data_IF_540301070077
#
_entry.id   IF_540301070077
#
_cell.length_a   1.000
_cell.length_b   1.000
_cell.length_c   1.000
_cell.angle_alpha   90.00
_cell.angle_beta   90.00
_cell.angle_gamma   90.00
#
_symmetry.space_group_name_H-M   'P 1'
#
loop_
_entity.id
_entity.type
_entity.pdbx_description
1 polymer ?
#
# COMPACT_ATOMS: atom_id res chain seq x y z
N UNK A 1 9.14 12.51 -8.55
CA UNK A 1 9.06 12.32 -9.90
C UNK A 1 10.32 11.95 -10.72
N UNK A 2 11.62 12.97 -10.19
CA UNK A 2 13.15 12.24 -11.41
C UNK A 2 12.92 11.00 -10.62
N UNK A 3 13.23 10.76 -9.28
CA UNK A 3 13.85 8.89 -9.05
C UNK A 3 13.11 7.58 -9.48
N UNK A 4 11.50 8.49 -9.87
CA UNK A 4 11.23 7.23 -10.27
C UNK A 4 11.42 6.90 -12.12
N UNK A 5 11.36 8.05 -12.54
CA UNK A 5 12.50 7.94 -13.84
C UNK A 5 13.55 7.60 -13.62
N UNK A 6 14.35 7.71 -13.05
CA UNK A 6 15.75 7.06 -13.30
C UNK A 6 15.95 5.59 -12.64
N UNK A 7 15.03 5.11 -12.11
CA UNK A 7 14.97 3.50 -11.54
C UNK A 7 13.80 2.90 -12.50
N UNK A 8 13.15 3.86 -13.19
CA UNK A 8 11.85 3.25 -13.91
C UNK A 8 11.11 2.19 -13.87
N UNK A 9 10.27 2.86 -12.64
CA UNK A 9 8.87 2.73 -11.89
C UNK A 9 7.90 2.54 -13.17
N UNK A 10 7.75 1.41 -13.20
CA UNK A 10 6.43 1.00 -14.28
C UNK A 10 5.47 1.33 -13.57
N UNK A 11 4.92 1.18 -13.19
CA UNK A 11 2.90 1.82 -12.32
C UNK A 11 3.54 2.70 -11.25
N UNK A 12 2.63 3.69 -11.12
CA UNK A 12 2.68 4.49 -10.11
C UNK A 12 1.34 4.97 -9.69
N UNK A 13 0.80 5.07 -8.18
CA UNK A 13 -0.37 5.79 -7.71
C UNK A 13 -0.31 6.47 -6.68
N UNK A 14 -1.03 7.54 -6.75
CA UNK A 14 -1.27 8.52 -4.77
C UNK A 14 -2.31 7.34 -4.19
N UNK A 15 -1.74 7.53 -2.70
CA UNK A 15 -2.54 6.46 -1.89
C UNK A 15 -3.21 7.15 -0.89
N UNK A 16 -4.43 7.95 -1.80
CA UNK A 16 -5.61 8.54 -1.46
C UNK A 16 -6.98 7.91 -0.96
N UNK A 17 -8.51 8.52 -1.34
CA UNK A 17 -9.36 8.42 -0.90
C UNK A 17 -9.84 6.67 -0.62
N UNK A 18 -9.02 5.96 -0.96
CA UNK A 18 -9.87 4.56 -0.98
C UNK A 18 -8.52 3.20 -0.30
N UNK A 19 -7.66 4.08 0.46
CA UNK A 19 -6.54 3.05 1.56
C UNK A 19 -5.70 2.84 0.54
N UNK A 20 -4.49 2.10 1.38
CA UNK A 20 -3.75 1.13 0.23
C UNK A 20 -3.90 0.14 -0.08
N UNK A 21 -4.95 -1.10 0.26
CA UNK A 21 -5.78 -1.75 -0.50
C UNK A 21 -6.45 -1.18 -1.51
N UNK A 22 -7.21 -0.05 -1.20
CA UNK A 22 -7.83 0.37 -2.66
C UNK A 22 -7.00 0.65 -4.09
N UNK A 23 -6.12 1.28 -3.51
CA UNK A 23 -5.16 1.82 -4.66
C UNK A 23 -4.26 0.10 -5.03
N UNK A 24 -3.57 -0.32 -4.02
CA UNK A 24 -2.49 -1.54 -5.00
C UNK A 24 -3.65 -2.84 -5.55
N UNK A 25 -5.05 -2.42 -4.96
CA UNK A 25 -5.94 -3.42 -6.01
C UNK A 25 -6.29 -2.85 -7.77
N UNK A 26 -6.36 -1.44 -7.81
CA UNK A 26 -6.67 -0.69 -9.32
C UNK A 26 -5.15 -0.38 -9.43
N UNK A 27 -3.69 -0.55 -9.22
CA UNK A 27 -2.98 -0.31 -9.68
C UNK A 27 -2.61 -2.30 -10.47
N UNK A 28 -2.68 -3.38 -9.71
CA UNK A 28 -3.07 -4.27 -9.77
C UNK A 28 -3.86 -4.70 -10.73
N UNK A 29 -5.62 -4.27 -11.26
CA UNK A 29 -6.00 -4.51 -11.84
C UNK A 29 -5.28 -3.92 -13.18
N UNK A 30 -5.10 -2.87 -13.45
CA UNK A 30 -4.87 -1.93 -14.64
C UNK A 30 -3.47 -2.66 -15.28
N UNK A 31 -2.49 -3.20 -14.58
CA UNK A 31 -1.59 -3.91 -14.85
C UNK A 31 -1.86 -5.62 -15.22
N UNK A 32 -3.08 -6.06 -15.18
CA UNK A 32 -3.15 -7.54 -15.51
C UNK A 32 -2.34 -8.25 -14.30
N UNK A 33 -2.56 -7.79 -12.88
CA UNK A 33 -1.14 -8.23 -12.14
C UNK A 33 -2.14 -8.75 -10.65
N UNK A 34 -1.79 -9.15 -9.66
CA UNK A 34 -1.41 -9.42 -8.24
C UNK A 34 -0.62 -8.68 -7.77
N UNK A 35 -0.66 -8.29 -6.58
CA UNK A 35 0.32 -7.87 -5.48
C UNK A 35 0.05 -8.12 -4.40
N UNK A 36 0.81 -9.19 -3.68
CA UNK A 36 1.68 -9.75 -2.55
C UNK A 36 2.07 -8.82 -1.53
N UNK A 37 1.57 -8.81 -0.29
CA UNK A 37 2.24 -7.81 0.91
C UNK A 37 3.59 -9.15 0.85
N UNK A 38 4.65 -8.29 1.55
CA UNK A 38 5.92 -9.40 1.92
C UNK A 38 6.19 -9.35 3.43
N UNK A 39 5.82 -7.92 3.68
CA UNK A 39 6.29 -6.94 4.82
C UNK A 39 5.07 -6.80 5.71
N UNK A 40 5.46 -6.86 7.45
CA UNK A 40 4.49 -6.48 7.81
C UNK A 40 4.73 -4.74 8.41
N UNK A 41 6.01 -4.38 8.00
CA UNK A 41 5.64 -3.28 8.31
C UNK A 41 5.22 -1.83 7.08
N UNK A 42 4.15 -1.64 7.07
CA UNK A 42 3.55 -0.66 6.56
C UNK A 42 4.27 0.81 7.13
N UNK A 43 4.59 1.44 6.66
CA UNK A 43 4.48 3.07 6.98
C UNK A 43 3.13 3.99 7.38
N UNK A 44 2.92 3.67 9.17
CA UNK A 44 2.28 4.18 9.33
C UNK A 44 2.33 5.49 9.99
N UNK A 45 1.39 6.58 10.20
CA UNK A 45 1.87 7.87 10.85
C UNK A 45 2.19 7.47 12.61
N UNK A 46 2.57 8.44 13.19
CA UNK A 46 2.54 8.53 14.67
C UNK A 46 1.58 8.57 15.24
N UNK A 47 0.75 7.44 15.93
CA UNK A 47 -0.44 7.83 16.87
C UNK A 47 -1.57 6.92 15.63
N UNK A 48 -1.30 6.68 14.66
CA UNK A 48 -2.48 5.95 13.67
C UNK A 48 -2.67 4.74 14.40
N UNK A 49 -2.05 4.23 14.73
CA UNK A 49 -2.57 2.61 14.71
C UNK A 49 -3.48 2.46 16.54
N UNK A 50 -2.72 3.45 17.13
CA UNK A 50 -3.48 3.95 18.39
C UNK A 50 -5.01 4.45 18.57
N UNK A 51 -5.03 4.92 17.45
CA UNK A 51 -6.75 5.88 17.35
C UNK A 51 -7.85 4.44 16.83
N UNK A 52 -6.99 3.39 15.78
CA UNK A 52 -7.85 2.39 15.83
C UNK A 52 -8.40 1.29 16.84
N UNK A 53 -6.81 1.20 18.04
CA UNK A 53 -7.21 0.94 19.22
C UNK A 53 -7.96 0.96 20.02
N UNK A 54 -8.10 2.15 19.96
CA UNK A 54 -9.47 2.94 20.94
C UNK A 54 -11.15 2.74 19.98
N UNK A 55 -11.19 2.50 19.07
CA UNK A 55 -11.96 1.87 18.20
C UNK A 55 -12.65 3.01 17.63
N UNK A 56 -11.50 4.24 17.36
CA UNK A 56 -11.80 5.50 16.39
C UNK A 56 -11.44 4.81 14.75
N UNK A 57 -12.18 4.95 14.05
CA UNK A 57 -12.42 4.59 12.50
C UNK A 57 -13.29 5.87 11.53
N UNK A 58 -12.81 6.10 10.68
CA UNK A 58 -13.58 6.51 9.47
C UNK A 58 -14.87 5.95 9.10
N UNK A 59 -15.96 6.36 9.28
CA UNK A 59 -16.87 5.58 8.23
C UNK A 59 -16.94 5.20 6.79
N UNK A 60 -16.07 5.79 6.39
CA UNK A 60 -15.67 5.72 5.05
C UNK A 60 -15.22 4.19 5.00
N UNK A 61 -14.34 3.62 6.40
CA UNK A 61 -13.39 2.75 6.55
C UNK A 61 -14.11 1.46 5.78
N UNK A 62 -14.81 1.16 6.47
CA UNK A 62 -15.80 -0.10 6.40
C UNK A 62 -15.88 -0.45 4.78
N UNK A 63 -17.00 0.80 4.04
CA UNK A 63 -17.31 0.74 2.77
C UNK A 63 -16.23 0.17 1.61
N UNK A 64 -15.16 0.57 2.13
CA UNK A 64 -13.99 0.65 1.26
C UNK A 64 -13.12 -0.88 1.64
N UNK A 65 -13.10 -1.38 2.67
CA UNK A 65 -13.44 -2.44 3.37
C UNK A 65 -14.40 -3.88 2.47
N UNK A 66 -15.58 -3.31 1.85
CA UNK A 66 -16.50 -4.02 1.46
C UNK A 66 -16.38 -3.85 -0.44
N UNK A 67 -15.79 -2.47 -0.45
CA UNK A 67 -15.12 -2.31 -1.99
C UNK A 67 -14.49 -3.36 -2.71
N UNK A 68 -13.17 -3.36 -1.87
CA UNK A 68 -11.92 -4.48 -1.67
C UNK A 68 -12.48 -6.01 -1.73
N UNK A 69 -13.21 -6.03 -0.97
CA UNK A 69 -13.75 -7.75 -0.36
C UNK A 69 -13.55 -8.90 -1.33
N UNK A 70 -13.91 -7.99 -2.72
CA UNK A 70 -14.29 -9.57 -3.44
C UNK A 70 -12.87 -9.67 -4.32
N UNK A 71 -11.57 -8.46 -3.81
CA UNK A 71 -11.06 -8.86 -4.84
C UNK A 71 -9.44 -8.49 -3.94
N UNK A 72 -9.76 -8.48 -2.36
CA UNK A 72 -8.39 -8.33 -1.52
C UNK A 72 -8.60 -9.52 -0.41
N UNK A 73 -7.59 -10.65 -0.32
CA UNK A 73 -7.66 -11.31 0.75
C UNK A 73 -6.38 -11.25 1.58
N UNK A 74 -7.31 -11.25 2.99
CA UNK A 74 -6.48 -10.80 4.17
C UNK A 74 -5.93 -12.14 5.12
N UNK A 75 -4.82 -12.58 4.81
CA UNK A 75 -4.65 -13.68 5.50
C UNK A 75 -4.74 -13.95 6.70
N UNK A 76 -4.88 -14.88 6.97
CA UNK A 76 -5.18 -15.26 8.40
C UNK A 76 -3.96 -14.46 9.77
N UNK A 77 -4.65 -14.31 10.38
CA UNK A 77 -3.51 -13.49 11.82
C UNK A 77 -3.08 -12.54 11.39
N UNK A 78 -3.22 -11.71 10.28
CA UNK A 78 -3.49 -10.36 10.38
C UNK A 78 -4.46 -9.32 12.07
N UNK A 79 -3.68 -8.53 12.09
CA UNK A 79 -4.04 -8.03 13.00
C UNK A 79 -5.22 -6.86 12.35
N UNK A 80 -6.37 -7.17 13.10
CA UNK A 80 -7.32 -6.56 12.90
C UNK A 80 -7.59 -4.57 12.78
N UNK A 81 -6.38 -4.26 13.21
CA UNK A 81 -6.43 -2.77 13.34
C UNK A 81 -5.73 -2.18 12.23
N UNK A 82 -4.81 -3.42 12.15
CA UNK A 82 -3.61 -3.12 10.69
C UNK A 82 -4.94 -2.96 9.49
N UNK A 83 -5.52 -4.13 9.54
CA UNK A 83 -6.47 -4.31 8.53
C UNK A 83 -7.68 -3.33 8.13
N UNK A 84 -7.51 -2.30 9.02
CA UNK A 84 -8.74 -1.24 8.94
C UNK A 84 -7.88 -0.16 8.65
N UNK A 85 -6.86 -0.06 9.37
CA UNK A 85 -5.77 1.08 8.59
C UNK A 85 -5.13 0.90 6.93
N UNK A 86 -4.61 -0.32 6.68
CA UNK A 86 -4.69 -0.43 4.67
C UNK A 86 -5.83 -0.29 4.30
N UNK A 87 -6.93 -0.15 4.71
CA UNK A 87 -8.44 0.45 4.11
C UNK A 87 -9.12 1.86 4.47
N UNK A 88 -8.16 2.63 5.41
CA UNK A 88 -8.61 3.91 5.57
C UNK A 88 -7.83 5.24 4.68
N UNK A 89 -9.11 5.73 4.49
CA UNK A 89 -9.19 6.47 3.44
C UNK A 89 -8.09 7.98 3.94
N UNK A 90 -6.95 7.93 2.98
CA UNK A 90 -6.11 9.14 3.49
C UNK A 90 -6.25 10.49 2.44
N UNK A 91 -5.79 11.36 3.00
CA UNK A 91 -5.84 12.99 2.86
C UNK A 91 -4.47 12.84 2.66
N UNK A 92 -3.91 13.44 1.24
CA UNK A 92 -2.08 13.01 1.07
C UNK A 92 -1.64 12.22 1.20
N UNK A 93 -1.80 11.23 0.88
CA UNK A 93 -0.99 10.01 1.03
C UNK A 93 0.01 9.72 0.85
N UNK A 94 0.82 8.88 1.00
CA UNK A 94 2.06 8.44 -0.16
C UNK A 94 2.03 7.79 -1.29
N UNK A 95 2.89 7.78 -2.09
CA UNK A 95 3.01 6.98 -3.06
C UNK A 95 3.49 5.31 -3.34
N UNK A 96 2.41 4.33 -4.48
CA UNK A 96 3.07 3.26 -4.11
C UNK A 96 3.03 3.33 -5.59
N UNK A 97 4.74 3.01 -5.40
CA UNK A 97 5.44 2.63 -6.90
C UNK A 97 5.39 0.72 -7.37
N UNK A 98 5.73 0.58 -8.36
CA UNK A 98 5.98 -0.86 -8.87
C UNK A 98 7.49 -0.81 -9.55
N UNK A 99 8.36 -1.35 -8.96
CA UNK A 99 9.69 -0.86 -9.79
C UNK A 99 10.50 -2.62 -9.90
N UNK A 100 11.59 -3.02 -11.12
CA UNK A 100 12.04 -4.07 -11.27
C UNK A 100 12.66 -4.27 -9.37
N UNK A 101 12.84 -5.48 -9.09
CA UNK A 101 13.00 -5.93 -8.36
C UNK A 101 14.89 -5.02 -7.31
N UNK A 102 15.76 -5.08 -8.68
CA UNK A 102 16.70 -4.98 -8.87
C UNK A 102 17.38 -3.84 -8.71
N UNK A 103 16.25 -2.61 -8.84
CA UNK A 103 16.21 -1.14 -8.62
C UNK A 103 15.62 -0.91 -7.19
N UNK A 104 14.80 -2.00 -6.56
CA UNK A 104 14.00 -1.08 -5.39
C UNK A 104 14.89 -1.00 -4.32
N UNK A 105 15.85 -1.94 -3.54
CA UNK A 105 17.05 -1.22 -2.36
C UNK A 105 17.15 0.47 -3.20
N UNK A 106 18.06 0.23 -4.35
CA UNK A 106 18.53 1.67 -4.28
C UNK A 106 17.55 2.64 -4.53
N UNK A 107 16.29 2.58 -5.03
CA UNK A 107 15.54 4.30 -5.25
C UNK A 107 14.93 4.01 -3.31
N UNK A 108 14.80 2.82 -2.97
CA UNK A 108 14.76 3.08 -1.53
C UNK A 108 15.61 4.33 -0.43
N UNK A 109 17.21 3.63 -0.90
CA UNK A 109 17.71 4.29 -0.35
C UNK A 109 17.86 5.60 -0.72
N UNK A 110 17.66 6.37 -2.24
CA UNK A 110 18.01 7.25 -2.70
C UNK A 110 16.45 8.49 -2.00
N UNK A 111 14.83 7.56 -2.03
CA UNK A 111 14.39 8.33 -1.32
C UNK A 111 14.55 8.94 0.03
N UNK A 112 14.59 7.87 0.46
CA UNK A 112 15.13 7.72 2.50
C UNK A 112 16.30 9.11 2.42
N UNK A 113 17.27 9.08 1.54
CA UNK A 113 18.21 10.05 1.78
C UNK A 113 17.36 11.80 1.18
N UNK A 114 16.26 11.65 0.46
CA UNK A 114 15.99 13.31 -0.03
C UNK A 114 15.32 13.98 1.49
N UNK A 115 14.55 13.40 1.94
CA UNK A 115 14.42 14.11 3.29
C UNK A 115 14.14 13.24 4.26
N UNK A 116 14.30 13.60 5.79
CA UNK A 116 14.10 12.82 6.90
C UNK A 116 13.03 12.14 7.26
N UNK A 117 11.54 13.10 6.51
CA UNK A 117 10.17 12.72 6.58
C UNK A 117 9.82 11.42 5.79
N UNK A 118 10.35 11.48 4.61
CA UNK A 118 9.91 10.42 3.34
C UNK A 118 10.55 9.12 4.31
N UNK A 119 9.28 8.22 4.33
CA UNK A 119 9.43 6.48 4.96
C UNK A 119 9.41 5.99 3.84
N UNK A 120 10.50 5.43 2.70
CA UNK A 120 10.04 4.40 1.61
C UNK A 120 10.49 2.86 2.48
N UNK A 121 9.97 2.46 1.88
CA UNK A 121 9.85 0.94 2.54
C UNK A 121 9.22 0.09 1.21
N UNK A 122 10.15 -1.45 1.18
CA UNK A 122 9.52 -2.21 0.47
C UNK A 122 7.98 -2.94 0.99
N UNK A 123 6.99 -2.71 0.38
CA UNK A 123 5.93 -3.02 1.23
C UNK A 123 5.53 -4.65 0.16
N UNK A 124 6.27 -5.37 -0.84
CA UNK A 124 5.52 -6.40 -1.27
C UNK A 124 5.86 -6.41 -2.65
N UNK A 125 5.55 -7.21 -3.20
CA UNK A 125 5.75 -7.93 -5.04
C UNK A 125 4.62 -8.07 -5.76
N UNK A 126 5.14 -7.62 -7.03
CA UNK A 126 4.14 -7.64 -8.42
C UNK A 126 4.30 -9.36 -8.54
N UNK A 127 2.99 -10.47 -9.04
CA UNK A 127 2.44 -11.70 -9.17
C UNK A 127 1.44 -11.63 -10.41
N UNK A 128 2.01 -12.96 -11.11
CA UNK A 128 0.88 -13.06 -12.46
C UNK A 128 -0.32 -12.69 -11.90
N UNK A 129 -1.43 -12.51 -12.76
CA UNK A 129 -2.85 -12.40 -12.47
C UNK A 129 -3.29 -13.43 -12.20
N UNK A 130 -3.83 -13.41 -10.39
CA UNK A 130 -4.53 -14.78 -9.89
C UNK A 130 -6.28 -13.87 -9.39
N UNK A 131 -6.95 -14.90 -9.17
CA UNK A 131 -8.40 -14.87 -8.59
C UNK A 131 -8.62 -13.54 -7.89
N UNK A 132 -7.33 -13.26 -6.82
CA UNK A 132 -7.34 -12.31 -6.21
C UNK A 132 -6.06 -11.41 -6.28
N UNK A 133 -6.80 -9.76 -6.22
CA UNK A 133 -5.51 -8.82 -6.89
C UNK A 133 -4.79 -8.71 -5.93
N UNK A 134 -5.06 -8.41 -4.67
CA UNK A 134 -4.18 -7.98 -3.16
C UNK A 134 -4.14 -9.16 -2.25
N UNK A 135 -3.16 -9.60 -2.18
CA UNK A 135 -2.68 -10.69 -0.53
C UNK A 135 -2.33 -9.61 0.26
N UNK A 136 -2.95 -9.73 1.32
CA UNK A 136 -2.81 -8.44 2.30
C UNK A 136 -2.56 -9.35 4.36
#
# INVERSE_FOLDING_TARGET
ATAAVTYGVSSMTDMSGVGLAGHAMKMAEASGASFRRRTPQIPLLPGAYQVYERGSSPGATVRYLDFTGQHAHCTRGVDYNLKMLVHDAQTSGGLLMAVNPDHAGSLIEELNGLDPEISAVELGEGLPESPRRVYL
#
